data_IF_073988264228
#
_entry.id   IF_073988264228
#
_cell.length_a   1.000
_cell.length_b   1.000
_cell.length_c   1.000
_cell.angle_alpha   90.00
_cell.angle_beta   90.00
_cell.angle_gamma   90.00
#
_symmetry.space_group_name_H-M   'P 1'
#
loop_
_entity.id
_entity.type
_entity.pdbx_description
1 polymer ?
#
# COMPACT_ATOMS: atom_id res chain seq x y z
N UNK A 1 12.59 0.50 24.27
CA UNK A 1 12.65 1.33 23.61
C UNK A 1 11.59 1.30 22.57
N UNK A 2 11.07 3.26 22.35
CA UNK A 2 9.96 3.49 21.89
C UNK A 2 10.14 3.66 20.23
N UNK A 3 8.70 2.90 20.05
CA UNK A 3 8.80 2.25 18.52
C UNK A 3 7.97 3.90 17.83
N UNK A 4 7.87 5.00 18.11
CA UNK A 4 6.90 5.63 17.62
C UNK A 4 7.63 6.11 15.96
N UNK A 5 8.53 6.15 15.78
CA UNK A 5 9.50 6.04 14.54
C UNK A 5 8.68 5.50 13.58
N UNK A 6 8.45 4.01 13.73
CA UNK A 6 7.89 3.07 12.95
C UNK A 6 6.48 2.97 13.19
N UNK A 7 5.72 3.70 13.61
CA UNK A 7 4.42 4.07 13.70
C UNK A 7 4.29 5.11 12.87
N UNK A 8 4.74 6.20 13.00
CA UNK A 8 5.01 7.25 12.01
C UNK A 8 4.90 6.52 10.78
N UNK A 9 6.51 6.10 10.10
CA UNK A 9 6.42 5.32 8.81
C UNK A 9 5.09 5.00 8.36
N UNK A 10 4.77 3.86 9.25
CA UNK A 10 3.60 3.22 8.65
C UNK A 10 2.09 3.67 8.44
N UNK A 11 2.20 4.87 9.19
CA UNK A 11 1.14 5.56 9.48
C UNK A 11 1.20 6.59 7.68
N UNK A 12 2.47 7.00 7.34
CA UNK A 12 2.45 7.61 6.05
C UNK A 12 2.65 6.62 5.22
N UNK A 13 2.71 5.38 5.11
CA UNK A 13 2.55 4.50 4.27
C UNK A 13 1.38 4.52 3.99
N UNK A 14 0.56 4.49 4.95
CA UNK A 14 -1.18 4.00 4.99
C UNK A 14 -1.88 5.13 4.13
N UNK A 15 -1.08 6.95 4.91
CA UNK A 15 -1.84 7.88 4.59
C UNK A 15 -1.56 7.92 2.99
N UNK A 16 -0.44 7.68 2.84
CA UNK A 16 -0.08 7.73 1.01
C UNK A 16 -0.95 6.67 -0.01
N UNK A 17 -1.26 5.27 0.56
CA UNK A 17 -1.91 4.67 0.04
C UNK A 17 -3.39 5.20 0.01
N UNK A 18 -3.64 5.95 1.39
CA UNK A 18 -5.46 6.34 0.51
C UNK A 18 -5.20 7.05 -0.68
N UNK A 19 -4.27 8.53 -0.40
CA UNK A 19 -4.31 9.51 -1.47
C UNK A 19 -3.73 8.29 -2.76
N UNK A 20 -3.31 7.32 -3.36
CA UNK A 20 -3.54 6.71 -4.21
C UNK A 20 -4.93 5.97 -4.62
N UNK A 21 -4.70 5.72 -3.73
CA UNK A 21 -6.43 4.97 -3.53
C UNK A 21 -7.44 5.68 -4.40
N UNK A 22 -7.56 7.51 -3.89
CA UNK A 22 -8.16 8.18 -4.15
C UNK A 22 -8.34 8.82 -5.78
N UNK A 23 -7.11 9.01 -5.70
CA UNK A 23 -6.63 9.67 -6.86
C UNK A 23 -7.24 8.61 -7.84
N UNK A 24 -6.70 7.03 -7.64
CA UNK A 24 -7.22 6.09 -8.34
C UNK A 24 -9.03 5.96 -9.04
N UNK A 25 -9.42 6.09 -8.26
CA UNK A 25 -11.24 5.74 -7.98
C UNK A 25 -11.97 7.25 -8.65
N UNK A 26 -11.19 8.69 -8.23
CA UNK A 26 -11.83 9.89 -8.16
C UNK A 26 -11.18 10.42 -9.76
N UNK A 27 -10.00 10.22 -9.26
CA UNK A 27 -9.37 11.04 -10.75
C UNK A 27 -8.87 10.35 -12.19
N UNK A 28 -8.25 8.82 -11.82
CA UNK A 28 -7.42 8.41 -13.00
C UNK A 28 -8.89 7.83 -13.54
N UNK A 29 -10.11 6.79 -12.47
CA UNK A 29 -11.48 6.25 -13.33
C UNK A 29 -12.06 7.21 -13.71
N UNK A 30 -12.89 8.29 -13.62
CA UNK A 30 -13.16 9.32 -14.23
C UNK A 30 -12.38 9.96 -15.42
N UNK A 31 -11.40 9.67 -15.72
CA UNK A 31 -10.36 10.99 -16.82
C UNK A 31 -10.34 9.42 -17.70
N UNK A 32 -9.81 8.10 -17.69
CA UNK A 32 -10.18 7.28 -18.38
C UNK A 32 -11.53 6.86 -18.88
N UNK A 33 -12.56 6.97 -18.46
CA UNK A 33 -14.06 6.84 -19.05
C UNK A 33 -14.45 7.94 -19.98
N UNK A 34 -13.66 9.19 -19.56
CA UNK A 34 -14.11 10.51 -20.52
C UNK A 34 -13.17 10.10 -21.43
N UNK A 35 -12.09 9.68 -21.85
CA UNK A 35 -11.27 9.65 -23.19
C UNK A 35 -11.86 8.16 -23.93
N UNK A 36 -12.11 7.29 -23.08
CA UNK A 36 -12.70 6.01 -23.47
C UNK A 36 -14.01 6.50 -24.39
N UNK A 37 -14.82 7.44 -23.97
CA UNK A 37 -16.22 7.73 -24.41
C UNK A 37 -15.75 8.81 -26.40
N UNK A 38 -14.47 9.51 -26.03
CA UNK A 38 -14.49 10.29 -27.01
C UNK A 38 -13.41 9.25 -27.66
N UNK A 39 -13.11 7.94 -28.26
CA UNK A 39 -12.15 7.50 -28.73
C UNK A 39 -13.48 6.59 -29.73
N UNK A 40 -14.61 6.22 -28.95
CA UNK A 40 -15.53 5.09 -29.13
C UNK A 40 -16.20 6.46 -30.32
N UNK A 41 -16.55 7.60 -29.42
CA UNK A 41 -17.26 8.16 -30.66
C UNK A 41 -17.33 8.40 -32.73
N UNK A 42 -15.71 7.82 -32.44
CA UNK A 42 -15.02 7.99 -33.47
C UNK A 42 -14.93 6.74 -34.61
N UNK A 43 -15.62 5.78 -34.13
CA UNK A 43 -15.34 4.32 -34.76
C UNK A 43 -16.41 3.64 -35.39
N UNK A 44 -16.54 2.73 -36.39
CA UNK A 44 -17.25 2.04 -36.86
C UNK A 44 -18.17 1.29 -36.00
N UNK A 45 -19.44 1.01 -36.06
CA UNK A 45 -20.68 0.58 -34.93
C UNK A 45 -19.93 -0.85 -34.54
N UNK A 46 -19.11 -1.73 -35.80
CA UNK A 46 -18.68 -3.04 -34.91
C UNK A 46 -17.71 -3.04 -34.24
N UNK A 47 -17.30 -2.21 -34.49
CA UNK A 47 -15.55 -1.71 -33.52
C UNK A 47 -16.14 -1.15 -32.03
N UNK A 48 -16.94 -0.02 -32.21
CA UNK A 48 -17.81 0.30 -30.89
C UNK A 48 -18.15 -0.50 -29.65
N UNK A 49 -18.64 -1.92 -30.09
CA UNK A 49 -19.35 -2.99 -29.20
C UNK A 49 -17.94 -3.28 -28.67
N UNK A 50 -17.05 -3.73 -29.43
CA UNK A 50 -15.65 -4.62 -28.93
C UNK A 50 -15.13 -3.33 -27.89
N UNK A 51 -14.56 -1.89 -28.56
CA UNK A 51 -14.09 -1.09 -27.52
C UNK A 51 -15.48 -0.68 -26.22
N UNK A 52 -16.29 -0.60 -26.29
CA UNK A 52 -17.32 -0.36 -25.26
C UNK A 52 -17.04 -1.48 -24.08
N UNK A 53 -16.67 -2.55 -24.30
CA UNK A 53 -16.65 -3.94 -23.64
C UNK A 53 -15.38 -4.22 -22.73
N UNK A 54 -14.42 -3.81 -23.57
CA UNK A 54 -12.97 -3.75 -23.34
C UNK A 54 -13.22 -2.79 -22.13
N UNK A 55 -13.31 -1.64 -22.57
CA UNK A 55 -12.96 -0.28 -22.25
C UNK A 55 -14.14 -0.28 -20.20
N UNK A 56 -15.40 -0.93 -20.35
CA UNK A 56 -15.96 -1.48 -19.30
C UNK A 56 -15.49 -2.34 -18.44
N UNK A 57 -14.53 -3.47 -18.95
CA UNK A 57 -14.15 -4.33 -18.26
C UNK A 57 -12.20 -3.53 -17.25
N UNK A 58 -11.78 -2.93 -18.45
CA UNK A 58 -10.47 -2.31 -17.71
C UNK A 58 -10.94 -1.29 -16.17
N UNK A 59 -12.02 -0.59 -16.45
CA UNK A 59 -12.67 0.28 -15.72
C UNK A 59 -13.18 -0.42 -14.36
N UNK A 60 -13.58 -1.45 -14.66
CA UNK A 60 -13.78 -2.26 -13.63
C UNK A 60 -12.95 -2.46 -12.43
N UNK A 61 -11.36 -3.11 -13.23
CA UNK A 61 -10.13 -3.52 -13.17
C UNK A 61 -9.40 -2.26 -12.07
N UNK A 62 -9.54 -0.89 -13.13
CA UNK A 62 -9.15 0.34 -12.01
C UNK A 62 -9.99 0.34 -10.71
N UNK A 63 -10.79 0.34 -11.18
CA UNK A 63 -12.14 0.68 -9.89
C UNK A 63 -11.89 -0.49 -8.66
N UNK A 64 -11.75 -2.04 -9.10
CA UNK A 64 -11.28 -2.84 -8.03
C UNK A 64 -9.96 -2.61 -7.18
N UNK A 65 -8.91 -2.28 -8.18
CA UNK A 65 -7.56 -1.84 -7.39
C UNK A 65 -7.73 -0.52 -6.62
N UNK A 66 -8.33 0.41 -7.19
CA UNK A 66 -8.41 1.59 -5.96
C UNK A 66 -9.29 1.30 -4.52
N UNK A 67 -10.53 0.17 -4.81
CA UNK A 67 -10.99 0.02 -3.86
C UNK A 67 -10.21 -0.89 -2.97
N UNK A 68 -9.37 -1.93 -3.33
CA UNK A 68 -8.62 -2.75 -2.74
C UNK A 68 -7.37 -1.92 -2.33
N UNK A 69 -7.07 -0.83 -2.54
CA UNK A 69 -5.64 0.03 -2.16
C UNK A 69 -6.23 1.26 -0.85
N UNK A 70 -7.77 1.66 -1.18
CA UNK A 70 -8.54 2.24 0.02
C UNK A 70 -8.75 1.12 1.34
N UNK A 71 -9.59 -0.22 1.18
CA UNK A 71 -9.28 -0.91 2.28
C UNK A 71 -8.42 -1.13 2.81
N UNK A 72 -7.06 -1.47 2.45
CA UNK A 72 -5.76 -1.79 2.51
C UNK A 72 -5.21 -0.78 3.20
N UNK A 73 -5.34 0.39 3.06
CA UNK A 73 -4.95 1.71 3.80
C UNK A 73 -5.50 2.11 5.54
N UNK A 74 -6.75 1.69 5.24
CA UNK A 74 -7.43 1.74 6.57
C UNK A 74 -6.86 0.25 7.17
N UNK A 75 -6.60 -1.23 6.73
CA UNK A 75 -5.97 -1.90 7.71
C UNK A 75 -4.68 -1.84 7.98
N UNK A 76 -3.54 -1.12 7.22
CA UNK A 76 -3.12 -0.38 7.31
C UNK A 76 -2.94 0.50 8.62
N UNK A 77 -3.64 1.18 9.20
CA UNK A 77 -4.07 2.27 9.90
C UNK A 77 -4.27 1.42 11.57
N UNK A 78 -5.02 0.55 11.15
CA UNK A 78 -5.58 -0.27 12.37
C UNK A 78 -4.34 -1.18 12.46
N UNK A 79 -3.48 -1.47 12.15
CA UNK A 79 -2.17 -2.03 12.49
C UNK A 79 -0.95 -0.97 13.19
N UNK A 80 -0.96 -0.22 12.75
CA UNK A 80 -0.39 1.11 13.23
C UNK A 80 -1.00 1.10 14.63
N UNK A 81 -2.26 1.24 15.54
CA UNK A 81 -2.93 1.51 16.58
C UNK A 81 -2.52 0.43 17.38
N UNK A 82 -2.41 -1.01 17.01
CA UNK A 82 -2.09 -2.00 17.64
C UNK A 82 -0.32 -2.49 17.79
N UNK A 83 0.29 -1.46 17.08
CA UNK A 83 2.03 -2.18 16.96
C UNK A 83 2.54 -1.45 18.55
N UNK A 84 2.20 -2.73 19.31
CA UNK A 84 2.88 -2.94 20.92
C UNK A 84 4.60 -2.13 21.14
N UNK A 85 5.04 -1.66 21.69
CA UNK A 85 6.24 -1.22 22.46
C UNK A 85 7.16 -2.59 22.96
N UNK A 86 8.32 -2.75 22.55
CA UNK A 86 9.02 -3.48 23.23
C UNK A 86 8.87 -4.53 23.15
N UNK A 87 7.92 -5.44 22.39
CA UNK A 87 7.69 -7.00 21.84
C UNK A 87 7.88 -6.95 20.51
N UNK A 88 8.99 -7.76 20.53
CA UNK A 88 8.81 -8.40 18.59
C UNK A 88 7.97 -9.15 17.84
N UNK A 89 7.33 -8.75 17.17
CA UNK A 89 6.06 -8.91 16.40
C UNK A 89 6.32 -9.46 15.11
N UNK A 90 6.74 -10.79 15.16
CA UNK A 90 7.06 -11.63 13.77
C UNK A 90 6.25 -11.15 12.90
N UNK A 91 4.70 -11.11 13.00
CA UNK A 91 3.24 -10.90 11.76
C UNK A 91 3.75 -9.62 11.49
N UNK A 92 4.51 -8.37 12.20
CA UNK A 92 4.08 -7.43 11.55
C UNK A 92 5.40 -7.12 10.54
N UNK A 93 6.71 -8.17 10.54
CA UNK A 93 7.69 -8.17 9.53
C UNK A 93 6.99 -8.54 8.05
N UNK A 94 6.47 -9.95 8.39
CA UNK A 94 6.05 -10.59 7.01
C UNK A 94 4.56 -9.31 6.66
N UNK A 95 4.19 -8.70 7.08
CA UNK A 95 2.88 -7.77 6.88
C UNK A 95 3.74 -6.67 6.14
N UNK A 96 4.79 -5.93 6.69
CA UNK A 96 5.57 -5.13 6.07
C UNK A 96 5.98 -5.57 4.57
N UNK A 97 6.15 -7.03 4.26
CA UNK A 97 7.13 -7.34 3.09
C UNK A 97 6.30 -7.73 2.00
N UNK A 98 5.11 -8.12 2.64
CA UNK A 98 3.88 -8.16 1.86
C UNK A 98 3.57 -6.95 1.12
N UNK A 99 3.40 -5.55 1.59
CA UNK A 99 3.21 -4.53 1.56
C UNK A 99 4.09 -4.27 0.61
N UNK A 100 5.13 -4.61 0.87
CA UNK A 100 6.63 -3.52 -0.63
C UNK A 100 6.42 -4.69 -1.12
N UNK A 101 6.05 -5.69 -2.09
CA UNK A 101 5.92 -6.11 -2.71
C UNK A 101 4.39 -6.33 -3.52
N UNK A 102 3.39 -5.97 -2.78
CA UNK A 102 2.19 -4.97 -3.42
C UNK A 102 2.28 -4.10 -3.93
N UNK A 103 3.27 -3.08 -3.95
CA UNK A 103 3.76 -1.70 -4.29
C UNK A 103 4.55 -1.63 -5.10
N UNK A 104 5.55 -2.67 -5.66
CA UNK A 104 6.08 -2.96 -6.67
C UNK A 104 5.60 -3.30 -7.58
N UNK A 105 4.20 -4.29 -7.35
CA UNK A 105 3.40 -4.88 -8.82
C UNK A 105 3.15 -3.62 -9.11
N UNK A 106 2.49 -2.79 -7.79
CA UNK A 106 1.59 -2.04 -8.28
C UNK A 106 2.38 -0.16 -8.71
N UNK A 107 3.64 -0.93 -9.07
CA UNK A 107 4.60 0.04 -9.80
C UNK A 107 4.48 1.45 -8.54
N UNK A 108 4.01 1.58 -7.53
CA UNK A 108 3.95 2.78 -6.70
C UNK A 108 5.35 3.13 -5.63
N UNK A 109 6.20 3.56 -6.56
CA UNK A 109 7.79 3.75 -5.70
C UNK A 109 7.56 4.25 -4.53
N UNK A 110 6.75 5.88 -4.44
CA UNK A 110 6.67 6.45 -2.82
C UNK A 110 5.99 5.35 -1.80
N UNK A 111 4.78 4.65 -2.42
CA UNK A 111 4.67 3.73 -1.41
C UNK A 111 5.70 2.51 -1.13
N UNK A 112 6.65 1.96 -2.03
CA UNK A 112 7.35 1.17 -1.75
C UNK A 112 8.52 1.60 -0.66
N UNK A 113 9.04 2.81 -1.10
CA UNK A 113 10.09 3.30 -0.54
C UNK A 113 9.35 3.23 1.03
N UNK A 114 8.48 4.28 1.10
CA UNK A 114 8.09 4.37 2.87
C UNK A 114 7.73 2.94 3.50
N UNK A 115 7.14 1.79 3.02
CA UNK A 115 7.23 0.39 3.60
C UNK A 115 8.39 0.16 3.59
N UNK A 116 9.46 0.03 2.92
CA UNK A 116 10.67 -0.21 2.95
C UNK A 116 11.79 0.29 3.99
N UNK A 117 11.31 1.66 4.33
CA UNK A 117 12.22 2.30 5.35
C UNK A 117 11.67 2.15 6.52
N UNK A 118 10.44 1.64 6.84
CA UNK A 118 9.77 0.96 8.10
C UNK A 118 10.16 0.05 7.97
N UNK A 119 10.49 -0.80 7.36
CA UNK A 119 11.02 -2.63 7.41
C UNK A 119 12.14 -2.46 7.97
N UNK A 120 13.05 -1.27 7.13
CA UNK A 120 14.55 -1.09 7.89
C UNK A 120 14.73 -0.69 8.95
N UNK A 121 13.90 0.05 9.61
CA UNK A 121 13.88 0.12 11.16
C UNK A 121 13.37 -0.52 11.69
N UNK A 122 11.99 -1.23 11.65
CA UNK A 122 11.55 -2.27 12.26
C UNK A 122 12.90 -3.21 12.54
N UNK A 123 13.40 -3.63 11.75
CA UNK A 123 14.85 -4.75 11.76
C UNK A 123 15.46 -4.39 12.31
N UNK A 124 16.16 -2.82 12.38
CA UNK A 124 17.20 -2.31 13.07
C UNK A 124 16.66 -2.20 14.41
N UNK A 125 15.78 -1.89 14.84
CA UNK A 125 15.54 -2.12 16.70
C UNK A 125 15.26 -3.08 17.03
N UNK A 126 14.72 -4.36 16.38
CA UNK A 126 14.57 -5.91 16.48
C UNK A 126 15.70 -6.43 17.35
N UNK A 127 16.86 -6.12 16.07
CA UNK A 127 18.25 -6.40 16.57
C UNK A 127 18.70 -5.88 17.76
N UNK A 128 18.55 -4.62 17.89
CA UNK A 128 19.08 -4.07 18.87
C UNK A 128 18.46 -4.51 20.48
N UNK A 129 17.27 -4.58 20.62
CA UNK A 129 16.37 -5.38 21.91
C UNK A 129 16.87 -6.85 21.96
N UNK A 130 17.50 -7.35 20.66
CA UNK A 130 17.74 -8.97 20.94
C UNK A 130 19.38 -8.73 21.68
N UNK A 131 19.82 -7.47 21.21
CA UNK A 131 21.21 -7.29 22.12
C UNK A 131 21.48 -7.10 23.41
N UNK A 132 20.06 -6.30 23.47
CA UNK A 132 20.07 -5.81 24.91
C UNK A 132 19.64 -6.67 26.03
N UNK A 133 19.03 -7.76 25.64
CA UNK A 133 18.45 -8.94 26.44
C UNK A 133 19.45 -9.81 26.16
N UNK A 134 20.30 -10.03 25.84
CA UNK A 134 21.45 -10.82 25.46
C UNK A 134 22.82 -10.47 26.53
N UNK A 135 23.04 -9.18 26.38
CA UNK A 135 23.41 -8.48 26.99
C UNK A 135 23.02 -8.42 28.69
N UNK A 136 22.41 -8.56 29.22
CA UNK A 136 21.53 -8.54 30.80
C UNK A 136 21.93 -9.91 31.16
N UNK A 137 20.95 -11.19 30.12
CA UNK A 137 21.79 -11.98 30.53
C UNK A 137 23.17 -12.53 30.89
N UNK A 138 23.89 -11.87 30.23
CA UNK A 138 25.71 -11.86 30.73
C UNK A 138 25.72 -11.74 32.00
N UNK A 139 25.43 -10.54 32.30
CA UNK A 139 25.57 -9.76 33.88
C UNK A 139 24.69 -10.25 34.97
N UNK A 140 24.12 -11.51 34.74
CA UNK A 140 23.66 -11.73 35.64
C UNK A 140 23.60 -13.43 35.81
#
# INVERSE_FOLDING_TARGET
>A
MKRGLERKLVMAGAVWNLFTALVTIFGYYGWFNDQVNRVIVGESSDMQIVSTSLATNVSRVILAFGLFMFVMSIINFLVVVHLKDGQIQKRITTWLIIWMVIQIVSMDIIGFLLYLFAFIFYKAKNKAIILEQKSQTIQA
#
